data_IF_424552836065
#
_entry.id   IF_424552836065
#
_cell.length_a   1.000
_cell.length_b   1.000
_cell.length_c   1.000
_cell.angle_alpha   90.00
_cell.angle_beta   90.00
_cell.angle_gamma   90.00
#
_symmetry.space_group_name_H-M   'P 1'
#
loop_
_entity.id
_entity.type
_entity.pdbx_description
1 polymer ?
#
# COMPACT_ATOMS: atom_id res chain seq x y z
N UNK A 1 -4.36 -6.40 -3.83
CA UNK A 1 -2.61 -6.25 -3.54
C UNK A 1 -2.28 -4.91 -3.71
N UNK A 2 -2.33 -4.04 -4.58
CA UNK A 2 -2.40 -2.96 -4.97
C UNK A 2 -2.97 -1.85 -4.06
N UNK A 3 -4.31 -2.26 -3.51
CA UNK A 3 -4.76 -1.15 -2.51
C UNK A 3 -4.01 -1.30 -1.01
N UNK A 4 -3.57 -2.54 -0.32
CA UNK A 4 -2.36 -2.44 0.64
C UNK A 4 -1.18 -1.87 0.32
N UNK A 5 -0.50 -2.31 -1.02
CA UNK A 5 0.83 -1.44 -0.99
C UNK A 5 0.26 0.29 -0.51
N UNK A 6 -0.59 0.92 -1.39
CA UNK A 6 -0.89 2.05 -1.03
C UNK A 6 -1.15 2.51 -0.26
N UNK A 7 -1.51 1.71 1.21
CA UNK A 7 -1.62 2.11 2.66
C UNK A 7 -0.24 2.31 3.03
N UNK A 8 1.03 1.51 2.86
CA UNK A 8 1.96 1.43 3.24
C UNK A 8 2.78 2.21 2.64
N UNK A 9 2.45 3.39 1.78
CA UNK A 9 2.99 4.86 1.29
C UNK A 9 3.13 5.47 2.70
N UNK A 10 2.52 5.89 3.28
CA UNK A 10 2.43 6.31 4.73
C UNK A 10 2.90 6.01 5.84
N UNK A 11 3.91 4.69 5.96
CA UNK A 11 4.42 3.89 6.86
C UNK A 11 5.58 4.68 7.68
N UNK A 12 5.35 4.56 9.20
CA UNK A 12 6.23 5.21 9.37
C UNK A 12 8.09 5.28 9.37
N UNK A 13 8.35 4.06 8.64
CA UNK A 13 9.38 3.66 8.28
C UNK A 13 9.98 4.03 6.75
N UNK A 14 10.85 4.68 6.32
CA UNK A 14 10.76 4.43 5.13
C UNK A 14 11.21 3.49 4.45
N UNK A 15 11.96 2.52 4.87
CA UNK A 15 12.34 1.15 4.58
C UNK A 15 10.65 0.29 3.54
N UNK A 16 10.16 0.48 4.58
CA UNK A 16 8.57 0.03 4.23
C UNK A 16 8.04 1.17 2.76
N UNK A 17 7.92 2.34 3.10
CA UNK A 17 7.75 3.44 1.79
C UNK A 17 8.02 2.48 0.82
N UNK A 18 9.43 2.54 0.88
CA UNK A 18 10.17 2.49 -0.47
C UNK A 18 10.05 0.87 -0.84
N UNK A 19 9.35 0.08 -0.67
CA UNK A 19 9.37 -1.30 -0.74
C UNK A 19 8.50 -1.28 -1.28
N UNK A 20 6.86 -0.60 -0.89
CA UNK A 20 6.07 -0.74 -1.32
C UNK A 20 5.99 0.17 -2.73
N UNK A 21 6.58 1.20 -2.62
CA UNK A 21 6.60 1.81 -4.04
C UNK A 21 7.21 0.68 -4.84
N UNK A 22 8.01 0.32 -4.86
CA UNK A 22 8.63 -0.87 -5.93
C UNK A 22 7.78 -1.90 -6.43
N UNK A 23 6.90 -2.29 -5.25
CA UNK A 23 5.98 -3.44 -5.74
C UNK A 23 4.63 -2.94 -6.23
N UNK A 24 4.22 -1.65 -6.38
CA UNK A 24 3.24 -0.83 -6.79
C UNK A 24 4.21 -0.38 -8.24
N UNK A 25 5.01 -0.09 -8.42
CA UNK A 25 5.91 0.22 -9.88
C UNK A 25 5.51 -1.34 -10.33
N UNK A 26 5.91 -2.91 -10.03
CA UNK A 26 5.88 -4.01 -10.53
C UNK A 26 4.76 -3.90 -11.11
N UNK A 27 3.19 -3.96 -10.07
CA UNK A 27 1.98 -3.72 -10.57
C UNK A 27 1.12 -3.35 -11.54
N UNK A 28 1.41 -1.89 -11.74
CA UNK A 28 1.09 -0.60 -11.95
C UNK A 28 1.85 -0.21 -13.27
N UNK A 29 3.03 -0.58 -13.36
CA UNK A 29 4.18 -0.18 -14.53
C UNK A 29 4.11 1.36 -14.86
N UNK A 30 3.70 1.40 -15.73
CA UNK A 30 4.27 3.13 -16.12
C UNK A 30 3.16 4.09 -15.84
N UNK A 31 1.66 3.11 -15.36
CA UNK A 31 0.50 3.91 -14.69
C UNK A 31 0.79 4.56 -13.14
N UNK A 32 1.87 3.46 -12.78
CA UNK A 32 2.29 4.12 -11.42
C UNK A 32 3.07 5.90 -11.22
N UNK A 33 1.97 6.01 -10.50
CA UNK A 33 2.56 7.66 -10.21
C UNK A 33 4.06 7.87 -9.81
N UNK A 34 5.15 8.88 -9.98
CA UNK A 34 6.18 9.30 -9.52
C UNK A 34 5.86 9.32 -7.95
N UNK A 35 6.34 8.87 -6.69
CA UNK A 35 6.56 8.77 -5.63
C UNK A 35 8.08 9.59 -4.61
N UNK A 36 8.00 10.24 -3.71
CA UNK A 36 8.84 10.43 -3.39
C UNK A 36 8.89 9.91 -1.88
N UNK A 37 9.61 8.91 -1.49
CA UNK A 37 9.29 8.06 -0.09
C UNK A 37 9.49 8.96 1.10
N UNK A 38 10.86 9.71 0.99
CA UNK A 38 11.43 10.74 1.75
C UNK A 38 10.24 11.89 1.47
N UNK A 39 9.99 12.18 0.46
CA UNK A 39 9.47 13.61 0.93
C UNK A 39 8.13 14.04 1.71
N UNK A 40 7.54 14.92 1.79
CA UNK A 40 6.95 15.26 2.80
C UNK A 40 4.91 14.31 2.80
N UNK A 41 4.47 14.26 4.02
CA UNK A 41 3.54 13.63 4.29
C UNK A 41 2.41 13.77 3.60
N UNK A 42 1.70 15.01 3.34
CA UNK A 42 0.84 15.23 2.22
C UNK A 42 1.41 14.63 1.12
N UNK A 43 2.25 15.05 0.46
CA UNK A 43 2.54 14.27 -0.78
C UNK A 43 2.47 12.98 -1.18
N UNK A 44 3.35 12.17 0.32
CA UNK A 44 2.95 10.70 0.35
C UNK A 44 1.22 10.72 0.20
N UNK A 45 0.34 10.97 1.38
CA UNK A 45 -1.17 11.03 0.89
C UNK A 45 -1.32 11.28 -0.34
N UNK A 46 -1.24 12.22 -1.19
CA UNK A 46 -1.57 12.37 -2.61
C UNK A 46 -1.22 11.20 -3.49
N UNK A 47 -0.21 11.04 -3.55
CA UNK A 47 0.32 9.73 -4.01
C UNK A 47 -0.45 8.71 -3.87
N UNK A 48 -0.70 8.13 -2.08
CA UNK A 48 -1.59 7.48 -2.02
C UNK A 48 -2.83 7.29 -2.56
N UNK A 49 -3.73 8.55 -2.47
CA UNK A 49 -4.83 8.78 -2.90
C UNK A 49 -5.11 8.06 -4.77
N UNK A 50 -3.88 9.02 -4.98
CA UNK A 50 -4.24 8.88 -6.77
C UNK A 50 -4.03 7.32 -7.15
N UNK A 51 -2.91 6.77 -6.45
CA UNK A 51 -3.24 5.08 -6.85
C UNK A 51 -4.34 4.31 -6.41
N UNK A 52 -5.09 4.40 -5.43
CA UNK A 52 -6.32 4.04 -4.84
C UNK A 52 -7.49 4.59 -5.69
N UNK A 53 -7.53 5.59 -6.95
CA UNK A 53 -8.20 6.14 -7.85
C UNK A 53 -8.13 5.11 -8.67
N UNK A 54 -6.61 4.95 -9.06
CA UNK A 54 -6.58 4.10 -10.24
C UNK A 54 -6.72 2.65 -9.85
N UNK A 55 -6.63 2.15 -8.68
CA UNK A 55 -6.61 0.59 -8.92
C UNK A 55 -8.38 0.92 -8.54
N UNK A 56 -9.45 1.63 -8.50
CA UNK A 56 -11.03 1.27 -8.63
C UNK A 56 -11.59 1.29 -9.97
N UNK A 57 -10.43 2.03 -10.71
CA UNK A 57 -10.51 1.64 -12.30
C UNK A 57 -9.72 0.35 -12.95
N UNK A 58 -9.37 -0.30 -12.24
CA UNK A 58 -8.30 -1.52 -12.86
C UNK A 58 -9.36 -2.65 -13.29
N UNK A 59 -9.04 -3.78 -14.24
CA UNK A 59 -10.04 -5.24 -13.81
C UNK A 59 -9.54 -5.92 -13.17
N UNK A 60 -10.66 -6.50 -12.75
CA UNK A 60 -10.94 -7.42 -11.58
C UNK A 60 -9.32 -8.56 -11.27
N UNK A 61 -8.83 -8.90 -12.39
CA UNK A 61 -7.77 -9.80 -13.11
C UNK A 61 -6.42 -8.65 -12.63
N UNK A 62 -6.21 -7.83 -12.43
CA UNK A 62 -5.44 -7.03 -11.41
C UNK A 62 -5.48 -6.57 -10.27
N UNK A 63 -6.85 -6.91 -9.85
CA UNK A 63 -7.49 -6.45 -8.46
C UNK A 63 -7.01 -7.64 -7.74
N UNK A 64 -7.33 -8.90 -8.48
CA UNK A 64 -7.19 -10.10 -7.41
C UNK A 64 -6.58 -11.45 -8.71
N UNK A 65 -5.47 -11.63 -8.70
CA UNK A 65 -5.48 -13.12 -9.32
C UNK A 65 -5.92 -13.93 -9.25
N UNK A 66 -6.39 -15.06 -9.94
CA UNK A 66 -7.09 -16.34 -10.03
C UNK A 66 -6.48 -17.25 -9.37
N UNK A 67 -6.76 -17.71 -7.82
CA UNK A 67 -6.50 -18.52 -7.30
C UNK A 67 -5.51 -17.93 -6.24
N UNK A 68 -5.37 -17.11 -5.67
CA UNK A 68 -4.81 -15.85 -4.46
C UNK A 68 -5.86 -16.47 -3.38
N UNK A 69 -5.08 -17.68 -2.80
CA UNK A 69 -5.86 -17.17 -1.13
C UNK A 69 -5.99 -16.15 -1.00
N UNK A 70 -6.91 -15.49 0.07
CA UNK A 70 -7.01 -14.66 0.70
C UNK A 70 -6.28 -13.99 1.45
N UNK A 71 -5.11 -13.42 1.68
CA UNK A 71 -4.38 -13.02 2.42
C UNK A 71 -5.32 -12.66 3.93
N UNK A 72 -5.74 -12.95 4.61
CA UNK A 72 -6.47 -12.93 5.68
C UNK A 72 -7.13 -11.51 5.52
N UNK A 73 -8.09 -10.67 5.67
CA UNK A 73 -8.60 -10.32 4.45
C UNK A 73 -8.23 -8.62 5.18
N UNK A 74 -7.27 -8.34 4.73
CA UNK A 74 -7.32 -6.64 4.24
C UNK A 74 -7.65 -6.44 3.43
N UNK A 75 -8.33 -7.43 2.19
CA UNK A 75 -9.48 -7.34 1.32
C UNK A 75 -10.50 -7.99 1.79
N UNK A 76 -12.10 -7.42 1.62
CA UNK A 76 -13.60 -7.94 1.77
C UNK A 76 -13.94 -9.15 0.70
N UNK A 77 -14.81 -9.71 0.72
CA UNK A 77 -15.40 -10.95 -0.13
C UNK A 77 -15.75 -10.16 -1.61
N UNK A 78 -16.05 -8.89 -1.36
CA UNK A 78 -16.98 -7.71 -2.20
C UNK A 78 -15.13 -7.25 -3.03
N UNK A 79 -14.07 -7.60 -3.00
CA UNK A 79 -13.15 -6.92 -3.41
C UNK A 79 -12.61 -5.39 -2.81
N UNK A 80 -13.34 -4.97 -1.81
CA UNK A 80 -13.02 -3.62 -1.32
C UNK A 80 -12.58 -3.85 0.12
N UNK A 81 -11.58 -2.74 0.32
CA UNK A 81 -10.60 -2.21 1.57
C UNK A 81 -11.20 -3.20 2.69
N UNK A 82 -10.63 -3.99 4.01
CA UNK A 82 -10.79 -3.86 5.18
C UNK A 82 -10.57 -2.67 6.03
N UNK A 83 -11.03 -1.53 6.00
CA UNK A 83 -10.19 -0.11 6.35
C UNK A 83 -10.12 -0.29 7.83
N UNK A 84 -10.79 -1.13 8.27
CA UNK A 84 -11.16 -1.40 9.81
C UNK A 84 -9.95 -2.52 10.91
N UNK A 85 -9.91 -3.54 9.52
CA UNK A 85 -8.36 -4.36 10.02
C UNK A 85 -7.16 -3.78 9.66
N UNK A 86 -7.31 -2.73 8.44
CA UNK A 86 -5.97 -2.25 8.18
C UNK A 86 -5.57 -1.56 8.96
N UNK A 87 -6.60 -0.53 9.68
CA UNK A 87 -6.16 0.10 11.06
C UNK A 87 -5.77 -0.19 12.31
N UNK A 88 -6.30 -1.48 12.17
CA UNK A 88 -5.85 -2.41 13.68
C UNK A 88 -4.79 -2.67 13.80
N UNK A 89 -4.30 -2.87 11.88
CA UNK A 89 -3.50 -3.70 12.41
C UNK A 89 -1.86 -3.13 12.27
N UNK A 90 -2.25 -1.80 11.29
CA UNK A 90 -1.19 -0.43 11.71
C UNK A 90 -1.36 0.19 13.03
N UNK A 91 -2.10 0.21 13.86
CA UNK A 91 -2.14 0.64 15.26
C UNK A 91 -1.05 -0.46 16.62
N UNK A 92 -1.33 -1.91 15.80
CA UNK A 92 -0.31 -2.64 16.44
C UNK A 92 0.93 -2.39 16.32
N UNK A 93 1.22 -2.09 14.95
CA UNK A 93 2.28 -1.98 14.37
C UNK A 93 4.17 -1.58 15.57
N UNK A 94 4.99 -2.20 15.62
CA UNK A 94 5.48 -1.74 16.76
C UNK A 94 6.09 -0.39 15.90
N UNK A 95 6.10 0.61 16.62
CA UNK A 95 6.48 1.72 16.80
C UNK A 95 7.95 2.35 16.96
N UNK A 96 8.63 1.21 17.26
CA UNK A 96 10.24 1.30 18.29
C UNK A 96 11.21 1.70 17.51
N UNK A 97 11.63 2.77 17.02
CA UNK A 97 12.19 3.02 16.53
C UNK A 97 13.49 2.58 16.31
N UNK A 98 13.77 2.00 14.75
CA UNK A 98 15.02 1.14 14.69
C UNK A 98 16.51 2.26 14.67
N UNK A 99 17.11 1.90 16.17
CA UNK A 99 18.33 2.49 15.94
C UNK A 99 19.28 1.43 14.92
N UNK A 100 19.74 2.05 13.82
CA UNK A 100 20.87 1.25 13.67
C UNK A 100 22.17 1.77 13.98
N UNK A 101 22.64 0.91 14.55
CA UNK A 101 24.26 1.17 15.42
C UNK A 101 25.18 1.34 14.37
N UNK A 102 25.61 2.40 13.72
CA UNK A 102 26.83 2.97 13.53
C UNK A 102 27.79 1.90 13.74
#
# INVERSE_FOLDING_TARGET
>A
KVSVLAEMLNDPYSAVRYLAYESLQLLLGSDCPKYDFDGTAEHRLAVQQKILELWKGLPPDVASPPGSNPIEPLITTTGQRDLDLIRSLLDRQDRTPIAIVE
#
